data_IF_437079324736
#
_entry.id   IF_437079324736
#
_cell.length_a   1.000
_cell.length_b   1.000
_cell.length_c   1.000
_cell.angle_alpha   90.00
_cell.angle_beta   90.00
_cell.angle_gamma   90.00
#
_symmetry.space_group_name_H-M   'P 1'
#
loop_
_entity.id
_entity.type
_entity.pdbx_description
1 polymer ?
#
# COMPACT_ATOMS: atom_id res chain seq x y z
N UNK A 1 -1.18 -2.47 4.38
CA UNK A 1 -1.83 -3.37 4.64
C UNK A 1 -3.45 -2.65 5.40
N UNK A 2 -3.25 -1.63 5.96
CA UNK A 2 -4.48 -1.09 6.46
C UNK A 2 -5.82 -0.71 5.55
N UNK A 3 -5.61 -0.85 4.15
CA UNK A 3 -6.19 -0.73 3.11
C UNK A 3 -6.36 -1.90 2.21
N UNK A 4 -5.85 -2.52 2.89
CA UNK A 4 -6.18 -3.99 2.13
C UNK A 4 -6.80 -4.71 3.34
N UNK A 5 -6.95 -4.52 4.53
CA UNK A 5 -7.57 -5.05 5.73
C UNK A 5 -6.80 -6.26 6.26
N UNK A 6 -5.44 -6.69 5.84
CA UNK A 6 -3.92 -7.73 6.06
C UNK A 6 -3.29 -7.26 7.46
N UNK A 7 -3.98 -5.78 8.19
CA UNK A 7 -3.16 -5.38 9.61
C UNK A 7 -3.71 -6.09 10.59
N UNK A 8 -2.74 -6.55 11.15
CA UNK A 8 -2.79 -7.69 12.41
C UNK A 8 -3.06 -6.12 13.82
N UNK A 9 -2.68 -5.20 13.64
CA UNK A 9 -3.04 -4.02 14.63
C UNK A 9 -4.37 -4.04 14.87
N UNK A 10 -5.23 -3.80 13.39
CA UNK A 10 -6.96 -3.66 13.07
C UNK A 10 -7.69 -4.67 14.11
N UNK A 11 -7.41 -5.69 14.35
CA UNK A 11 -8.21 -7.01 14.84
C UNK A 11 -7.95 -6.38 16.45
N UNK A 12 -6.82 -5.47 17.20
CA UNK A 12 -7.23 -5.63 18.59
C UNK A 12 -8.54 -4.62 18.97
N UNK A 13 -9.26 -5.23 20.42
CA UNK A 13 -10.13 -4.34 20.18
C UNK A 13 -10.11 -2.72 20.72
N UNK A 14 -9.56 -2.22 19.83
CA UNK A 14 -9.63 -0.80 20.09
C UNK A 14 -10.49 0.08 18.80
N UNK A 15 -11.48 0.89 19.58
CA UNK A 15 -12.89 1.47 19.21
C UNK A 15 -12.90 1.62 17.76
N UNK A 16 -11.32 2.72 17.77
CA UNK A 16 -11.04 3.31 16.55
C UNK A 16 -10.80 2.68 15.39
N UNK A 17 -9.85 1.57 15.87
CA UNK A 17 -9.16 0.47 14.64
C UNK A 17 -10.54 0.18 14.12
N UNK A 18 -12.13 -0.30 14.98
CA UNK A 18 -12.67 -0.96 14.41
C UNK A 18 -13.64 0.03 13.55
N UNK A 19 -14.20 1.20 13.79
CA UNK A 19 -14.26 2.49 13.03
C UNK A 19 -14.10 2.31 11.93
N UNK A 20 -12.73 2.59 11.86
CA UNK A 20 -11.33 2.65 11.16
C UNK A 20 -12.05 1.81 9.61
N UNK A 21 -11.52 0.45 10.08
CA UNK A 21 -12.40 -0.65 8.80
C UNK A 21 -13.68 -1.06 8.77
N UNK A 22 -14.62 -0.67 9.55
CA UNK A 22 -15.82 -0.67 8.95
C UNK A 22 -16.28 0.84 8.00
N UNK A 23 -15.77 2.08 8.29
CA UNK A 23 -15.55 2.96 7.22
C UNK A 23 -15.05 2.25 5.71
N UNK A 24 -13.46 1.84 5.90
CA UNK A 24 -12.88 1.42 4.83
C UNK A 24 -14.00 -0.15 4.03
N UNK A 25 -14.67 -1.21 4.57
CA UNK A 25 -14.90 -1.81 4.06
C UNK A 25 -16.59 -1.05 3.42
N UNK A 26 -16.73 -0.15 3.67
CA UNK A 26 -18.01 0.31 3.31
C UNK A 26 -17.39 1.38 2.00
N UNK A 27 -16.80 2.23 2.23
CA UNK A 27 -16.09 3.10 0.58
C UNK A 27 -15.92 1.73 -0.30
N UNK A 28 -15.09 0.32 0.37
CA UNK A 28 -14.62 -0.51 -0.99
C UNK A 28 -15.90 -1.23 -0.92
N UNK A 29 -17.40 -1.08 -0.59
CA UNK A 29 -18.11 -2.15 -0.68
C UNK A 29 -19.17 -0.89 -2.04
N UNK A 30 -18.95 -0.13 -2.06
CA UNK A 30 -19.67 1.11 -2.53
C UNK A 30 -18.78 0.93 -3.78
N UNK A 31 -17.63 0.85 -3.77
CA UNK A 31 -16.69 0.80 -5.10
C UNK A 31 -17.03 -0.69 -5.91
N UNK A 32 -17.22 -1.68 -5.01
CA UNK A 32 -17.52 -2.70 -5.74
C UNK A 32 -18.86 -3.03 -6.64
N UNK A 33 -20.03 -2.47 -6.03
CA UNK A 33 -21.09 -2.23 -6.72
C UNK A 33 -21.57 -1.18 -7.77
N UNK A 34 -20.62 0.06 -7.85
CA UNK A 34 -20.81 0.69 -9.10
C UNK A 34 -19.81 0.19 -10.02
N UNK A 35 -20.00 -0.81 -10.29
CA UNK A 35 -18.66 -1.81 -11.17
C UNK A 35 -19.45 -3.63 -11.55
N UNK A 36 -20.05 -3.53 -12.69
CA UNK A 36 -20.64 -4.98 -12.59
C UNK A 36 -19.29 -6.19 -12.92
N UNK A 37 -18.40 -6.01 -13.21
CA UNK A 37 -16.96 -6.70 -13.05
C UNK A 37 -16.63 -7.16 -11.20
N UNK A 38 -16.35 -5.75 -10.43
CA UNK A 38 -16.03 -5.82 -9.43
C UNK A 38 -17.04 -6.48 -8.74
N UNK A 39 -18.35 -6.33 -8.90
CA UNK A 39 -19.12 -7.14 -7.72
C UNK A 39 -19.23 -8.30 -8.02
N UNK A 40 -18.43 -9.09 -8.80
CA UNK A 40 -18.48 -10.69 -8.77
C UNK A 40 -17.34 -11.32 -7.93
N UNK A 41 -16.23 -9.80 -7.70
CA UNK A 41 -15.13 -10.32 -6.57
C UNK A 41 -15.24 -10.03 -5.21
N UNK A 42 -14.80 -10.41 -4.15
CA UNK A 42 -14.67 -10.91 -3.30
C UNK A 42 -14.02 -9.29 -2.69
N UNK A 43 -14.57 -8.93 -1.78
CA UNK A 43 -14.26 -7.50 -1.07
C UNK A 43 -12.89 -7.54 -0.93
N UNK A 44 -11.84 -8.53 -0.82
CA UNK A 44 -10.49 -8.80 -0.35
C UNK A 44 -9.53 -8.54 -1.80
N UNK A 45 -9.84 -9.37 -2.97
CA UNK A 45 -9.56 -8.89 -3.97
C UNK A 45 -9.81 -7.53 -4.44
N UNK A 46 -10.90 -6.71 -4.26
CA UNK A 46 -11.47 -5.52 -4.50
C UNK A 46 -10.04 -4.41 -4.24
N UNK A 47 -9.62 -4.62 -2.83
CA UNK A 47 -8.63 -3.83 -2.08
C UNK A 47 -7.30 -4.28 -2.86
N UNK A 48 -6.78 -5.65 -2.91
CA UNK A 48 -5.42 -5.99 -3.36
C UNK A 48 -5.06 -5.17 -4.65
N UNK A 49 -6.55 -5.12 -5.65
CA UNK A 49 -6.16 -4.73 -7.05
C UNK A 49 -6.14 -3.24 -7.07
N UNK A 50 -7.32 -2.73 -6.19
CA UNK A 50 -7.00 -1.45 -5.75
C UNK A 50 -5.40 -0.66 -5.37
N UNK A 51 -5.21 -1.28 -4.42
CA UNK A 51 -3.82 -1.14 -3.91
C UNK A 51 -2.41 -1.71 -4.95
N UNK A 52 -2.33 -2.38 -5.86
CA UNK A 52 -1.75 -2.87 -6.90
C UNK A 52 -1.51 -1.42 -7.70
N UNK A 53 -3.03 -1.29 -7.98
CA UNK A 53 -2.80 0.31 -8.90
C UNK A 53 -2.55 1.25 -8.78
N UNK A 54 -2.45 1.69 -7.66
CA UNK A 54 -2.39 3.12 -6.89
C UNK A 54 -1.29 3.07 -6.28
N UNK A 55 -0.60 2.01 -5.97
CA UNK A 55 0.71 1.68 -4.76
C UNK A 55 1.20 3.28 -5.05
N UNK A 56 1.87 3.45 -6.31
CA UNK A 56 2.84 4.35 -7.48
C UNK A 56 2.37 5.63 -7.03
N UNK A 57 0.81 6.21 -7.00
CA UNK A 57 0.89 7.56 -6.70
C UNK A 57 0.66 7.77 -4.94
N UNK A 58 0.76 6.62 -4.11
CA UNK A 58 0.94 6.17 -2.57
C UNK A 58 2.38 6.74 -2.35
N UNK A 59 2.93 6.25 -3.24
CA UNK A 59 3.86 6.51 -2.81
C UNK A 59 4.66 7.85 -2.85
N UNK A 60 4.42 8.56 -4.30
CA UNK A 60 4.60 9.87 -4.37
C UNK A 60 4.12 10.73 -3.85
N UNK A 61 2.84 10.44 -2.84
CA UNK A 61 2.84 11.60 -1.51
C UNK A 61 3.23 11.25 -0.39
N UNK A 62 4.08 10.17 -0.21
CA UNK A 62 4.93 9.52 0.93
C UNK A 62 6.09 10.64 1.01
N UNK A 63 6.83 10.46 0.16
CA UNK A 63 8.07 10.63 -0.62
C UNK A 63 8.27 12.05 -0.81
N UNK A 64 6.71 12.48 -0.50
CA UNK A 64 6.69 14.24 -1.21
C UNK A 64 7.53 15.01 -0.72
N UNK A 65 7.76 14.74 1.13
CA UNK A 65 8.78 15.68 1.91
C UNK A 65 9.93 14.77 2.06
N UNK A 66 10.51 14.09 1.29
CA UNK A 66 11.31 12.86 1.56
C UNK A 66 12.60 14.45 1.44
N UNK A 67 13.78 14.27 2.37
CA UNK A 67 14.79 15.24 2.06
C UNK A 67 15.83 15.07 0.93
N UNK A 68 16.48 15.92 0.74
CA UNK A 68 17.52 15.52 -0.85
C UNK A 68 18.25 15.20 -0.18
N UNK A 69 18.86 14.00 -1.02
CA UNK A 69 20.08 12.86 -0.62
C UNK A 69 19.26 11.77 -0.04
N UNK A 70 18.34 11.60 0.50
CA UNK A 70 17.55 10.20 1.16
C UNK A 70 17.41 10.13 -0.03
N UNK A 71 17.83 8.41 0.07
CA UNK A 71 17.69 7.64 -1.08
C UNK A 71 17.35 5.83 -0.38
N UNK A 72 16.37 5.02 -1.15
CA UNK A 72 16.00 4.22 -0.46
C UNK A 72 16.88 2.91 -1.32
N UNK A 73 17.39 2.31 -0.83
CA UNK A 73 18.50 1.04 -1.08
C UNK A 73 18.02 -0.70 -0.98
N UNK A 74 18.11 -1.15 -1.99
CA UNK A 74 17.90 -2.75 -2.34
C UNK A 74 19.05 -3.29 -2.47
N UNK A 75 19.46 -3.94 -1.41
CA UNK A 75 20.39 -4.97 -1.64
C UNK A 75 19.75 -6.07 -2.46
N UNK A 76 20.45 -6.63 -3.82
CA UNK A 76 20.86 -7.61 -4.57
C UNK A 76 22.21 -7.93 -4.55
N UNK A 77 22.74 -9.13 -4.49
CA UNK A 77 23.80 -9.79 -4.96
C UNK A 77 24.23 -9.38 -6.30
N UNK A 78 25.22 -8.78 -6.10
CA UNK A 78 25.82 -8.31 -7.55
C UNK A 78 25.80 -6.75 -8.18
N UNK A 79 24.56 -6.39 -7.97
CA UNK A 79 23.87 -5.34 -8.34
C UNK A 79 22.41 -4.47 -7.41
N UNK A 80 23.24 -3.79 -6.31
CA UNK A 80 22.83 -3.32 -5.33
C UNK A 80 21.80 -1.56 -6.12
N UNK A 81 20.67 -1.71 -5.84
CA UNK A 81 19.90 -0.95 -6.63
C UNK A 81 19.53 0.53 -5.78
N UNK A 82 19.35 1.42 -6.25
CA UNK A 82 19.23 2.55 -5.22
C UNK A 82 18.01 3.39 -5.90
N UNK A 83 17.03 4.15 -4.99
CA UNK A 83 16.53 5.02 -5.73
C UNK A 83 17.34 6.44 -6.25
N UNK A 84 16.63 7.32 -7.37
CA UNK A 84 17.10 8.53 -7.05
C UNK A 84 16.56 9.14 -5.51
N UNK A 85 16.80 10.97 -5.59
CA UNK A 85 16.87 12.01 -4.40
C UNK A 85 15.56 11.72 -4.03
N UNK A 86 15.05 11.51 -2.60
CA UNK A 86 14.06 11.97 -2.17
C UNK A 86 12.85 10.70 -2.12
N UNK A 87 13.96 9.26 -1.90
CA UNK A 87 13.53 8.19 -1.80
C UNK A 87 12.79 7.39 -2.97
N UNK A 88 13.51 8.39 -4.07
CA UNK A 88 12.58 7.88 -5.30
C UNK A 88 11.46 8.47 -6.17
N UNK A 89 11.03 9.89 -5.07
CA UNK A 89 9.92 10.53 -5.23
C UNK A 89 9.62 11.02 -7.22
N UNK A 90 10.51 11.17 -7.64
CA UNK A 90 10.61 11.86 -9.05
C UNK A 90 10.54 10.69 -9.93
N UNK A 91 10.55 9.39 -9.80
CA UNK A 91 10.97 8.15 -10.76
C UNK A 91 9.71 7.80 -11.21
N UNK A 92 9.21 7.83 -12.32
CA UNK A 92 8.01 7.56 -12.60
C UNK A 92 7.81 6.43 -13.08
N UNK A 93 8.47 5.18 -12.61
CA UNK A 93 8.12 3.62 -12.24
C UNK A 93 7.57 3.59 -10.80
N UNK A 94 7.60 1.86 -10.86
CA UNK A 94 7.17 1.61 -9.40
C UNK A 94 8.14 2.18 -8.26
N UNK A 95 7.24 2.26 -6.87
CA UNK A 95 8.28 1.95 -6.17
C UNK A 95 9.29 0.97 -6.31
N UNK A 96 10.33 1.27 -5.41
CA UNK A 96 11.72 0.11 -5.74
C UNK A 96 11.24 -0.76 -4.61
N UNK A 97 10.48 0.02 -3.32
CA UNK A 97 9.96 -1.26 -2.37
C UNK A 97 9.39 -2.48 -2.48
N UNK A 98 9.58 -3.79 -2.17
CA UNK A 98 8.21 -4.29 -2.01
C UNK A 98 7.76 -5.45 -0.75
N UNK A 99 8.14 -4.18 0.58
CA UNK A 99 7.71 -4.52 1.65
C UNK A 99 6.19 -4.75 1.75
N UNK A 100 5.50 -3.94 0.96
CA UNK A 100 4.06 -3.98 1.43
C UNK A 100 3.39 -5.71 0.12
N UNK A 101 4.32 -6.22 -0.22
CA UNK A 101 4.05 -7.81 -0.70
C UNK A 101 4.68 -8.76 0.49
N UNK A 102 5.36 -8.25 1.49
CA UNK A 102 5.80 -9.20 2.58
C UNK A 102 4.91 -9.03 3.70
N UNK A 103 4.88 -10.60 4.25
CA UNK A 103 3.57 -10.47 5.33
C UNK A 103 3.83 -9.37 6.16
N UNK A 104 3.55 -9.25 7.37
CA UNK A 104 3.22 -8.08 8.46
C UNK A 104 3.92 -8.39 9.32
N UNK A 105 4.24 -9.78 9.96
CA UNK A 105 5.37 -10.29 10.89
C UNK A 105 6.48 -10.18 10.55
N UNK A 106 6.59 -10.36 9.52
CA UNK A 106 8.01 -10.59 8.77
C UNK A 106 8.71 -9.02 8.68
N UNK A 107 7.68 -8.12 9.46
CA UNK A 107 8.40 -6.77 8.79
C UNK A 107 8.27 -6.29 10.19
N UNK A 108 7.80 -6.53 11.24
CA UNK A 108 7.81 -5.72 12.60
C UNK A 108 9.45 -6.57 13.38
#
# INVERSE_FOLDING_TARGET
DIVRGKDLFLGAPNKEKIKLEENLKKIFDNIKNENAELSKLSLEKVREYWWAIHRKELWEALTCSAPKGANYFVYKLDRPKFSSDRCGHNYNGDPLTNLDYVPQYLRW
#
